data_IF_545140231016
#
_entry.id   IF_545140231016
#
_cell.length_a   1.000
_cell.length_b   1.000
_cell.length_c   1.000
_cell.angle_alpha   90.00
_cell.angle_beta   90.00
_cell.angle_gamma   90.00
#
_symmetry.space_group_name_H-M   'P 1'
#
loop_
_entity.id
_entity.type
_entity.pdbx_description
1 polymer ?
#
# COMPACT_ATOMS: atom_id res chain seq x y z
N UNK A 1 -3.86 -4.94 18.21
CA UNK A 1 -4.94 -3.95 17.16
C UNK A 1 -4.55 -2.79 16.78
N UNK A 2 -4.39 -1.95 17.89
CA UNK A 2 -3.83 -0.25 18.13
C UNK A 2 -2.84 0.26 17.01
N UNK A 3 -1.59 -0.06 17.06
CA UNK A 3 -0.31 -0.03 15.98
C UNK A 3 -0.64 -0.15 14.79
N UNK A 4 -1.36 -1.44 14.15
CA UNK A 4 -2.04 -1.60 12.94
C UNK A 4 -2.49 -0.36 12.59
N UNK A 5 -3.73 -0.69 13.46
CA UNK A 5 -4.34 1.18 12.60
C UNK A 5 -3.99 2.04 12.58
N UNK A 6 -2.85 2.93 13.59
CA UNK A 6 -1.95 4.02 13.24
C UNK A 6 -1.51 3.74 12.13
N UNK A 7 -1.04 2.71 12.00
CA UNK A 7 -0.05 2.38 10.55
C UNK A 7 -0.72 2.84 9.16
N UNK A 8 -1.86 1.96 9.28
CA UNK A 8 -2.70 2.24 8.29
C UNK A 8 -3.26 3.64 7.75
N UNK A 9 -3.81 4.28 9.13
CA UNK A 9 -4.14 5.91 9.12
C UNK A 9 -3.04 6.47 8.97
N UNK A 10 -2.09 6.51 9.26
CA UNK A 10 -0.66 7.59 9.45
C UNK A 10 -0.45 7.42 7.58
N UNK A 11 -0.40 6.12 6.95
CA UNK A 11 -0.41 6.45 5.74
C UNK A 11 -1.14 6.82 4.50
N UNK A 12 -2.46 6.58 4.72
CA UNK A 12 -3.27 6.62 4.33
C UNK A 12 -3.66 8.49 4.14
N UNK A 13 -3.45 9.12 5.35
CA UNK A 13 -3.49 10.53 5.27
C UNK A 13 -2.13 11.41 5.11
N UNK A 14 -0.90 10.59 4.74
CA UNK A 14 0.21 11.24 4.41
C UNK A 14 1.12 10.91 3.27
N UNK A 15 0.79 9.69 2.59
CA UNK A 15 0.77 9.05 1.25
C UNK A 15 -0.36 9.46 0.25
N UNK A 16 -0.35 10.31 -0.67
CA UNK A 16 -0.62 10.18 -2.31
C UNK A 16 -1.42 8.93 -2.75
N UNK A 17 -2.24 8.97 -2.84
CA UNK A 17 -2.80 8.17 -4.25
C UNK A 17 -2.60 8.51 -5.62
N UNK A 18 -1.25 8.52 -6.53
CA UNK A 18 -1.33 8.96 -8.01
C UNK A 18 -0.28 8.19 -8.48
N UNK A 19 -0.78 8.49 -9.96
CA UNK A 19 0.10 8.44 -11.27
C UNK A 19 0.64 9.05 -12.04
N UNK A 20 1.41 10.53 -11.19
CA UNK A 20 1.71 11.53 -11.94
C UNK A 20 3.83 10.77 -11.78
N UNK A 21 3.69 10.18 -10.86
CA UNK A 21 5.29 10.10 -10.33
C UNK A 21 5.72 8.81 -11.75
N UNK A 22 5.09 7.58 -11.44
CA UNK A 22 5.04 6.88 -12.39
C UNK A 22 5.36 7.47 -13.51
N UNK A 23 4.22 7.85 -14.36
CA UNK A 23 4.51 9.00 -15.68
C UNK A 23 5.64 9.71 -15.37
N UNK A 24 6.61 10.78 -14.96
CA UNK A 24 7.37 11.17 -14.84
C UNK A 24 8.52 10.59 -14.52
N UNK A 25 8.42 9.24 -13.69
CA UNK A 25 9.68 8.09 -13.76
C UNK A 25 9.68 7.53 -14.93
N UNK A 26 8.83 6.74 -15.66
CA UNK A 26 8.93 6.72 -17.05
C UNK A 26 9.26 7.27 -17.81
N UNK A 27 8.92 8.68 -18.65
CA UNK A 27 9.60 9.51 -19.25
C UNK A 27 10.77 10.17 -19.04
N UNK A 28 11.48 10.12 -17.74
CA UNK A 28 12.09 10.88 -17.31
C UNK A 28 13.76 10.02 -16.59
N UNK A 29 13.17 9.06 -16.25
CA UNK A 29 13.73 8.05 -15.82
C UNK A 29 14.24 6.62 -16.69
N UNK A 30 13.52 6.46 -17.47
CA UNK A 30 13.44 5.26 -18.15
C UNK A 30 12.47 3.85 -17.36
N UNK A 31 11.86 4.32 -15.97
CA UNK A 31 11.67 3.09 -15.44
C UNK A 31 10.43 2.35 -15.74
N UNK A 32 10.48 0.80 -15.48
CA UNK A 32 9.53 0.33 -16.08
C UNK A 32 9.14 -1.03 -15.05
N UNK A 33 8.85 -0.63 -13.73
CA UNK A 33 8.30 -1.37 -12.87
C UNK A 33 8.51 -0.24 -11.58
N UNK A 34 8.40 -1.05 -10.48
CA UNK A 34 8.29 -0.28 -9.19
C UNK A 34 9.53 0.36 -9.00
N UNK A 35 9.06 1.58 -8.53
CA UNK A 35 10.41 2.48 -8.18
C UNK A 35 11.25 1.96 -7.00
N UNK A 36 12.53 1.84 -6.88
CA UNK A 36 12.99 1.02 -5.49
C UNK A 36 12.53 2.20 -4.48
N UNK A 37 12.91 1.50 -3.20
CA UNK A 37 12.07 2.18 -1.93
C UNK A 37 13.16 3.24 -1.58
N UNK A 38 14.67 3.71 -1.68
CA UNK A 38 15.10 5.26 -1.81
C UNK A 38 14.05 6.02 -2.21
N UNK A 39 13.90 5.94 -4.01
CA UNK A 39 13.20 6.69 -4.66
C UNK A 39 11.90 6.89 -4.37
N UNK A 40 11.33 5.90 -3.90
CA UNK A 40 10.03 6.29 -3.09
C UNK A 40 9.76 7.07 -2.08
N UNK A 41 10.70 6.69 -1.49
CA UNK A 41 10.88 8.08 -0.15
C UNK A 41 10.78 9.01 -0.27
N UNK A 42 11.88 9.05 -0.92
CA UNK A 42 12.44 10.50 -1.19
C UNK A 42 11.36 11.39 -2.59
N UNK A 43 10.48 10.62 -2.93
CA UNK A 43 9.37 11.35 -3.87
C UNK A 43 8.15 11.24 -2.96
N UNK A 44 7.84 10.94 -2.05
CA UNK A 44 7.00 11.31 -1.06
C UNK A 44 7.77 12.33 0.25
N UNK A 45 8.79 12.32 -0.05
CA UNK A 45 9.63 13.66 0.91
C UNK A 45 9.61 15.27 0.31
N UNK A 46 10.13 14.78 -0.52
CA UNK A 46 10.57 16.36 -1.93
C UNK A 46 9.87 16.71 -2.65
N UNK A 47 8.83 15.69 -3.04
CA UNK A 47 7.86 16.28 -4.51
C UNK A 47 6.21 15.77 -3.86
N UNK A 48 6.58 15.29 -2.43
CA UNK A 48 4.46 14.71 -2.24
C UNK A 48 4.22 13.57 -3.06
N UNK A 49 5.31 13.05 -3.82
CA UNK A 49 4.56 12.05 -4.36
C UNK A 49 3.89 10.98 -3.60
N UNK A 50 3.37 9.73 -4.23
CA UNK A 50 2.72 8.29 -3.45
C UNK A 50 2.97 7.36 -4.59
N UNK A 51 2.05 6.77 -4.94
CA UNK A 51 1.74 5.85 -5.84
C UNK A 51 0.34 5.34 -6.25
N UNK A 52 0.77 4.52 -7.26
CA UNK A 52 -1.39 3.47 -7.28
C UNK A 52 -0.53 2.72 -6.50
N UNK A 53 -1.34 1.25 -6.51
CA UNK A 53 -2.05 0.37 -5.52
C UNK A 53 -0.49 -0.50 -5.32
N UNK A 54 0.27 -0.79 -6.68
CA UNK A 54 1.69 -1.62 -6.48
C UNK A 54 2.58 -1.04 -5.25
N UNK A 55 3.07 0.38 -6.11
CA UNK A 55 3.82 0.64 -4.70
C UNK A 55 3.77 1.26 -3.21
N UNK A 56 2.36 1.85 -3.76
CA UNK A 56 1.84 2.06 -2.04
C UNK A 56 1.55 0.94 -1.42
N UNK A 57 1.18 -0.70 -1.65
CA UNK A 57 0.95 -1.44 -0.97
C UNK A 57 1.93 -2.34 -0.91
N UNK A 58 2.87 -2.24 -1.63
CA UNK A 58 3.88 -3.30 -1.86
C UNK A 58 5.03 -2.84 -0.37
N UNK A 59 5.35 -1.24 -0.55
CA UNK A 59 6.13 -1.16 0.61
C UNK A 59 5.60 -0.92 1.65
N UNK A 60 4.31 -0.65 1.93
CA UNK A 60 3.25 -0.86 3.06
C UNK A 60 3.39 -2.16 3.82
N UNK A 61 3.31 -3.62 2.69
CA UNK A 61 3.47 -4.40 3.19
C UNK A 61 4.91 -5.15 3.53
N UNK A 62 5.64 -4.50 3.09
CA UNK A 62 7.23 -4.47 3.27
C UNK A 62 7.65 -3.94 4.89
N UNK A 63 6.82 -2.98 5.11
CA UNK A 63 6.89 -2.08 6.62
C UNK A 63 6.50 -3.32 7.63
N UNK A 64 5.14 -3.37 7.40
CA UNK A 64 4.45 -4.67 8.12
C UNK A 64 5.53 -6.10 8.49
N UNK A 65 5.95 -6.31 7.34
CA UNK A 65 6.91 -7.70 7.47
C UNK A 65 7.91 -7.07 8.57
N UNK A 66 8.77 -5.78 8.37
CA UNK A 66 9.61 -5.62 8.97
C UNK A 66 9.36 -5.15 10.38
N UNK A 67 8.21 -4.90 10.62
CA UNK A 67 7.66 -4.68 11.93
C UNK A 67 7.23 -5.68 13.04
N UNK A 68 7.73 -7.21 11.82
CA UNK A 68 7.04 -8.42 12.81
C UNK A 68 5.87 -8.62 13.12
N UNK A 69 4.71 -8.18 11.93
CA UNK A 69 3.76 -8.23 11.38
C UNK A 69 3.72 -9.60 10.46
N UNK A 70 3.00 -10.69 10.93
CA UNK A 70 2.31 -12.04 9.77
C UNK A 70 1.79 -11.42 8.84
N UNK A 71 2.24 -11.07 7.49
CA UNK A 71 1.47 -10.44 6.72
C UNK A 71 1.69 -11.40 5.49
N UNK A 72 0.90 -11.50 4.31
CA UNK A 72 1.06 -12.01 3.11
C UNK A 72 0.51 -10.92 2.27
N UNK A 73 1.36 -10.67 0.86
CA UNK A 73 0.62 -9.94 -0.12
C UNK A 73 0.00 -10.90 -0.88
N UNK A 74 -1.33 -9.98 -1.53
CA UNK A 74 -2.09 -10.83 -2.23
C UNK A 74 -2.42 -9.87 -3.59
N UNK A 75 -2.60 -10.70 -4.46
CA UNK A 75 -3.34 -9.96 -5.72
C UNK A 75 -5.26 -10.80 -5.23
N UNK A 76 -5.89 -8.99 -5.64
CA UNK A 76 -6.98 -8.74 -5.70
C UNK A 76 -7.90 -8.24 -7.32
N UNK A 77 -9.04 -8.88 -7.11
CA UNK A 77 -9.76 -8.90 -8.35
C UNK A 77 -9.88 -7.22 -8.61
N UNK A 78 -10.36 -6.44 -9.80
CA UNK A 78 -11.41 -5.63 -9.53
C UNK A 78 -11.63 -5.13 -10.92
N UNK A 79 -11.10 -4.74 -12.14
CA UNK A 79 -11.45 -4.78 -13.70
C UNK A 79 -11.00 -5.77 -14.47
N UNK A 80 -10.03 -6.89 -13.50
CA UNK A 80 -9.61 -8.48 -14.51
C UNK A 80 -8.90 -8.85 -13.05
N UNK A 81 -8.65 -10.33 -13.60
CA UNK A 81 -8.28 -10.85 -12.25
C UNK A 81 -6.73 -9.64 -11.53
N UNK A 82 -6.57 -9.97 -10.42
CA UNK A 82 -5.21 -9.75 -9.58
C UNK A 82 -4.67 -8.49 -10.04
N UNK A 83 -5.59 -7.32 -10.53
CA UNK A 83 -5.09 -5.89 -11.65
C UNK A 83 -4.62 -5.16 -9.98
N UNK A 84 -4.97 -5.57 -8.59
CA UNK A 84 -4.85 -4.67 -7.41
C UNK A 84 -3.57 -5.55 -6.44
N UNK A 85 -3.01 -4.90 -5.60
CA UNK A 85 -2.26 -5.06 -4.34
C UNK A 85 -2.79 -5.20 -3.33
N UNK A 86 -2.91 -6.17 -2.25
CA UNK A 86 -3.33 -6.00 -1.00
C UNK A 86 -2.47 -6.68 -0.38
N UNK A 87 -2.52 -6.31 1.06
CA UNK A 87 -1.71 -7.15 2.18
C UNK A 87 -2.76 -7.86 2.96
N UNK A 88 -2.70 -8.90 3.52
CA UNK A 88 -3.58 -9.82 4.16
C UNK A 88 -2.53 -9.97 5.90
N UNK A 89 -2.77 -9.48 6.99
CA UNK A 89 -2.39 -9.48 7.88
C UNK A 89 -3.12 -10.15 9.67
N UNK A 90 -2.39 -11.09 9.82
CA UNK A 90 -3.00 -12.48 10.57
C UNK A 90 -2.63 -11.21 12.30
N UNK A 91 -3.57 -11.51 12.62
CA UNK A 91 -3.56 -10.77 14.36
C UNK A 91 -4.49 -11.38 15.14
N UNK A 92 -4.14 -11.29 16.65
CA UNK A 92 -5.08 -11.93 17.49
C UNK A 92 -6.08 -13.03 17.09
N UNK A 93 -5.52 -13.89 16.15
CA UNK A 93 -6.47 -15.46 15.53
C UNK A 93 -7.16 -14.95 14.72
N UNK A 94 -7.46 -13.54 14.29
CA UNK A 94 -8.32 -12.86 12.70
C UNK A 94 -7.29 -12.41 11.86
N UNK A 95 -7.83 -12.39 10.46
CA UNK A 95 -7.58 -12.05 9.43
C UNK A 95 -7.86 -10.63 9.01
N UNK A 96 -7.13 -10.08 8.49
CA UNK A 96 -6.81 -8.62 8.13
C UNK A 96 -6.79 -8.03 7.45
N UNK A 97 -7.41 -7.43 6.30
CA UNK A 97 -7.33 -6.61 4.78
C UNK A 97 -6.76 -5.72 5.13
N UNK A 98 -5.43 -5.02 4.77
CA UNK A 98 -5.01 -3.78 4.29
C UNK A 98 -4.94 -3.24 3.11
N UNK A 99 -5.17 -2.16 2.87
CA UNK A 99 -4.94 -1.40 1.56
C UNK A 99 -4.88 -0.27 1.78
N UNK A 100 -3.77 0.55 1.73
CA UNK A 100 -3.15 1.57 1.34
C UNK A 100 -3.14 2.68 0.34
N UNK A 101 -3.84 1.76 -1.05
CA UNK A 101 -3.20 2.19 -2.42
C UNK A 101 -4.83 2.02 -3.40
N UNK A 102 -6.14 1.85 -2.62
CA UNK A 102 -7.06 1.53 -3.20
C UNK A 102 -7.68 3.32 -3.70
N UNK A 103 -6.86 4.26 -3.46
CA UNK A 103 -7.83 5.63 -3.20
C UNK A 103 -9.05 5.67 -3.08
N UNK A 104 -9.21 4.88 -1.68
CA UNK A 104 -10.38 5.72 -0.99
C UNK A 104 -9.79 5.92 0.42
N UNK A 105 -10.59 6.10 1.81
CA UNK A 105 -10.52 6.67 2.94
C UNK A 105 -10.40 5.06 3.62
N UNK A 106 -9.89 4.03 3.02
CA UNK A 106 -9.33 2.80 4.00
C UNK A 106 -8.86 3.18 5.06
N UNK A 107 -8.86 3.91 6.26
CA UNK A 107 -7.90 4.54 7.67
C UNK A 107 -7.97 3.57 8.52
N UNK A 108 -8.57 1.80 8.06
CA UNK A 108 -8.52 1.10 9.21
C UNK A 108 -8.40 -0.11 8.74
N UNK A 109 -7.66 -1.40 9.26
CA UNK A 109 -7.60 -2.80 8.91
C UNK A 109 -8.95 -3.13 8.49
N UNK A 110 -9.51 -3.62 7.75
CA UNK A 110 -10.89 -4.48 7.53
C UNK A 110 -10.60 -5.52 8.04
N UNK A 111 -11.94 -6.43 8.49
CA UNK A 111 -11.72 -7.77 9.03
C UNK A 111 -11.88 -8.52 7.56
N UNK A 112 -11.25 -9.62 7.07
CA UNK A 112 -11.70 -10.32 6.13
C UNK A 112 -12.93 -10.88 6.25
N UNK A 113 -13.69 -11.54 7.03
CA UNK A 113 -15.15 -12.04 7.33
C UNK A 113 -15.73 -10.96 7.49
N UNK A 114 -15.34 -9.55 7.52
CA UNK A 114 -16.76 -8.51 7.62
C UNK A 114 -17.85 -8.75 6.88
N UNK A 115 -18.72 -9.26 7.06
CA UNK A 115 -20.27 -9.50 6.51
C UNK A 115 -20.54 -7.60 5.74
N UNK A 116 -20.75 -8.29 3.94
CA UNK A 116 -21.32 -7.31 3.18
C UNK A 116 -22.65 -7.14 2.97
#
# INVERSE_FOLDING_TARGET
MAGLRELVRAHVCRVPFENVSKLYCMKHRGLRGLPGLESFLDGIEKFNFGGTCYPNNFYFYQLLANLGYRTTLCGADMSGPDVHLVSMVDLEKRQYLVDVGYAAPLVAPLPRDLAV
#
